data_IF_426462043571
#
_entry.id   IF_426462043571
#
_cell.length_a   1.000
_cell.length_b   1.000
_cell.length_c   1.000
_cell.angle_alpha   90.00
_cell.angle_beta   90.00
_cell.angle_gamma   90.00
#
_symmetry.space_group_name_H-M   'P 1'
#
loop_
_entity.id
_entity.type
_entity.pdbx_description
1 polymer ?
#
# COMPACT_ATOMS: atom_id res chain seq x y z
N UNK A 1 25.87 -0.34 12.56
CA UNK A 1 24.77 -0.61 11.36
C UNK A 1 24.41 0.96 11.22
N UNK A 2 25.24 1.72 10.17
CA UNK A 2 24.95 3.30 9.59
C UNK A 2 24.18 3.36 8.59
N UNK A 3 22.78 4.27 8.33
CA UNK A 3 22.26 3.98 7.60
C UNK A 3 22.65 4.93 6.33
N UNK A 4 23.88 4.45 5.42
CA UNK A 4 24.05 5.15 4.45
C UNK A 4 22.83 6.35 3.40
N UNK A 5 22.74 7.31 4.19
CA UNK A 5 21.57 8.20 3.57
C UNK A 5 22.03 8.41 1.86
N UNK A 6 21.75 7.72 0.95
CA UNK A 6 21.93 8.28 -0.27
C UNK A 6 20.84 8.94 -0.69
N UNK A 7 20.91 10.20 -0.68
CA UNK A 7 20.18 11.01 -1.71
C UNK A 7 20.47 12.83 -1.05
N UNK A 8 21.77 13.76 -1.21
CA UNK A 8 21.31 14.86 -1.75
C UNK A 8 22.36 15.45 -2.97
N UNK A 9 22.40 14.66 -4.15
CA UNK A 9 22.97 15.11 -5.13
C UNK A 9 21.91 15.53 -6.00
N UNK A 10 20.19 15.05 -6.19
CA UNK A 10 19.54 15.75 -6.91
C UNK A 10 19.30 17.43 -6.30
N UNK A 11 19.12 17.68 -4.83
CA UNK A 11 18.77 18.60 -4.05
C UNK A 11 20.05 19.80 -4.66
N UNK A 12 20.97 19.01 -4.60
CA UNK A 12 22.22 20.17 -4.65
C UNK A 12 22.43 20.76 -5.92
N UNK A 13 22.04 19.74 -7.27
CA UNK A 13 21.81 20.28 -8.58
C UNK A 13 21.25 21.35 -8.98
N UNK A 14 19.72 20.83 -8.33
CA UNK A 14 18.66 22.22 -8.91
C UNK A 14 19.05 22.81 -7.75
N UNK A 15 19.84 23.39 -5.93
CA UNK A 15 20.27 24.40 -5.96
C UNK A 15 21.32 25.43 -6.57
N UNK A 16 22.19 24.57 -7.16
CA UNK A 16 23.07 25.01 -7.98
C UNK A 16 22.53 25.79 -9.32
N UNK A 17 21.98 25.04 -10.13
CA UNK A 17 21.56 25.58 -11.05
C UNK A 17 20.41 27.19 -10.87
N UNK A 18 19.51 26.62 -9.36
CA UNK A 18 18.78 28.24 -9.09
C UNK A 18 19.61 29.17 -8.90
N UNK A 19 20.78 29.08 -7.61
CA UNK A 19 22.24 29.71 -8.01
C UNK A 19 22.50 30.66 -8.71
N UNK A 20 22.90 29.76 -9.98
CA UNK A 20 23.10 29.87 -11.29
C UNK A 20 22.58 30.74 -11.80
N UNK A 21 21.02 30.23 -12.12
CA UNK A 21 20.36 31.46 -12.89
C UNK A 21 20.25 32.71 -12.23
N UNK A 22 20.38 32.92 -10.86
CA UNK A 22 19.78 33.79 -10.13
C UNK A 22 21.17 35.04 -10.39
N UNK A 23 22.75 34.38 -10.26
CA UNK A 23 23.64 34.83 -10.81
C UNK A 23 24.04 35.53 -12.10
N UNK A 24 23.39 34.74 -13.12
CA UNK A 24 23.30 35.41 -14.34
C UNK A 24 22.64 36.76 -14.62
N UNK A 25 21.42 36.59 -14.36
CA UNK A 25 20.08 38.00 -13.78
C UNK A 25 21.01 38.95 -13.20
N UNK A 26 21.64 38.92 -12.04
CA UNK A 26 21.99 39.61 -11.21
C UNK A 26 23.36 40.63 -12.10
N UNK A 27 23.97 39.71 -12.81
CA UNK A 27 25.44 39.97 -13.85
C UNK A 27 24.77 40.62 -15.06
N UNK A 28 23.84 40.36 -15.65
CA UNK A 28 23.20 41.26 -16.78
C UNK A 28 23.70 42.08 -16.96
N UNK A 29 22.89 43.31 -16.28
CA UNK A 29 22.24 44.73 -16.10
C UNK A 29 24.05 45.27 -16.61
N UNK A 30 24.84 45.08 -15.41
CA UNK A 30 26.57 45.57 -15.54
C UNK A 30 27.08 44.99 -16.49
N UNK A 31 26.54 44.07 -17.70
CA UNK A 31 27.12 43.44 -18.72
C UNK A 31 26.76 44.49 -19.35
N UNK A 32 25.64 44.83 -19.44
CA UNK A 32 24.77 45.94 -20.48
C UNK A 32 25.26 47.13 -21.02
N UNK A 33 25.56 47.43 -19.48
CA UNK A 33 25.95 48.88 -19.00
C UNK A 33 27.23 49.15 -19.56
N UNK A 34 28.80 47.93 -19.21
CA UNK A 34 29.67 48.27 -19.90
C UNK A 34 29.90 48.12 -21.73
N UNK A 35 29.30 47.25 -22.30
CA UNK A 35 28.89 47.27 -23.78
C UNK A 35 27.74 47.87 -24.31
N UNK A 36 27.23 48.41 -24.28
CA UNK A 36 26.27 49.46 -24.56
C UNK A 36 26.25 51.11 -25.41
N UNK A 37 26.95 51.10 -26.63
CA UNK A 37 26.60 52.35 -27.25
C UNK A 37 25.97 53.38 -26.62
N UNK A 38 26.21 54.15 -26.67
CA UNK A 38 25.27 55.55 -26.35
C UNK A 38 24.28 55.87 -27.23
N UNK A 39 24.02 55.48 -28.39
CA UNK A 39 22.90 55.28 -29.08
C UNK A 39 21.85 54.51 -28.97
N UNK A 40 21.59 53.57 -27.94
CA UNK A 40 20.67 52.77 -27.67
C UNK A 40 19.77 53.11 -27.09
N UNK A 41 18.31 52.84 -28.27
CA UNK A 41 17.14 53.76 -27.93
C UNK A 41 16.19 52.92 -26.32
N UNK A 42 16.91 52.95 -25.06
CA UNK A 42 16.32 51.99 -23.77
C UNK A 42 14.85 52.10 -23.97
N UNK A 43 14.01 53.04 -24.90
CA UNK A 43 12.51 53.45 -24.82
C UNK A 43 12.08 51.58 -25.87
N UNK A 44 12.21 51.71 -26.77
CA UNK A 44 12.37 50.73 -27.76
C UNK A 44 12.67 49.20 -27.29
N UNK A 45 13.87 49.29 -26.41
CA UNK A 45 14.21 47.79 -25.76
C UNK A 45 13.16 47.51 -24.61
N UNK A 46 12.75 48.68 -24.09
CA UNK A 46 12.00 48.20 -22.91
C UNK A 46 10.01 47.58 -23.36
N UNK A 47 9.91 47.87 -24.74
CA UNK A 47 8.72 47.39 -25.23
C UNK A 47 8.80 46.45 -25.58
N UNK A 48 9.95 46.09 -26.41
CA UNK A 48 10.24 44.55 -26.54
C UNK A 48 10.42 43.61 -25.05
N UNK A 49 11.31 44.32 -24.14
CA UNK A 49 11.24 43.55 -23.21
C UNK A 49 9.90 43.09 -22.49
N UNK A 50 8.88 43.94 -22.30
CA UNK A 50 7.12 43.98 -21.79
C UNK A 50 6.93 42.80 -22.61
N UNK A 51 7.20 42.42 -24.01
CA UNK A 51 6.40 41.77 -24.65
C UNK A 51 7.01 40.11 -24.49
N UNK A 52 8.42 40.35 -24.11
CA UNK A 52 9.43 38.96 -23.14
C UNK A 52 8.05 39.08 -22.06
N UNK A 53 7.92 40.14 -21.16
CA UNK A 53 7.57 39.47 -19.86
C UNK A 53 6.13 39.09 -19.40
N UNK A 54 5.77 39.72 -20.66
CA UNK A 54 4.20 38.68 -20.92
C UNK A 54 4.33 37.15 -21.25
N UNK A 55 5.06 37.11 -21.89
CA UNK A 55 5.79 35.63 -22.72
C UNK A 55 6.08 35.00 -21.15
N UNK A 56 6.84 35.35 -20.12
CA UNK A 56 7.70 35.02 -18.86
C UNK A 56 6.68 34.54 -17.72
N UNK A 57 5.55 35.11 -18.14
CA UNK A 57 4.61 34.84 -16.98
C UNK A 57 3.60 33.96 -17.19
N UNK A 58 3.51 33.63 -18.78
CA UNK A 58 2.86 32.57 -19.09
C UNK A 58 3.78 30.96 -18.93
N UNK A 59 4.73 31.21 -19.32
CA UNK A 59 5.77 30.35 -18.97
C UNK A 59 6.00 30.00 -16.93
N UNK A 60 5.78 30.65 -16.42
CA UNK A 60 5.82 30.64 -15.31
C UNK A 60 4.50 30.05 -14.82
N UNK A 61 3.39 30.55 -15.71
CA UNK A 61 2.37 29.81 -15.14
C UNK A 61 2.49 28.61 -15.30
N UNK A 62 2.46 28.05 -16.61
CA UNK A 62 2.61 26.56 -16.90
C UNK A 62 3.88 25.73 -16.22
N UNK A 63 4.91 26.10 -15.71
CA UNK A 63 5.72 25.73 -15.11
C UNK A 63 4.87 25.51 -13.40
N UNK A 64 4.49 26.35 -12.61
CA UNK A 64 3.44 26.12 -11.55
C UNK A 64 2.44 25.18 -11.52
N UNK A 65 1.72 24.77 -12.97
CA UNK A 65 0.92 23.93 -13.08
C UNK A 65 1.10 23.02 -13.23
N UNK A 66 2.51 22.53 -13.54
CA UNK A 66 3.25 21.81 -13.58
C UNK A 66 4.28 21.22 -12.22
N UNK A 67 4.48 21.71 -11.72
CA UNK A 67 4.65 21.36 -9.85
C UNK A 67 3.36 20.90 -9.19
N UNK A 68 2.42 21.34 -9.05
CA UNK A 68 0.85 21.21 -8.77
C UNK A 68 0.42 20.02 -9.08
N UNK A 69 0.34 19.86 -10.79
CA UNK A 69 -0.24 18.05 -10.68
C UNK A 69 1.36 17.18 -10.76
N UNK A 70 2.56 17.57 -10.74
CA UNK A 70 3.56 16.60 -10.25
C UNK A 70 3.14 16.43 -8.57
N UNK A 71 2.67 17.04 -7.68
CA UNK A 71 2.39 17.08 -6.26
C UNK A 71 1.36 16.15 -6.30
N UNK A 72 0.44 17.01 -6.92
CA UNK A 72 -1.11 15.90 -6.87
C UNK A 72 -0.53 14.42 -7.15
N UNK A 73 -0.07 13.79 -8.25
CA UNK A 73 0.56 12.73 -8.38
C UNK A 73 1.33 11.98 -7.44
N UNK A 74 2.32 12.68 -6.71
CA UNK A 74 2.93 12.39 -5.68
C UNK A 74 2.41 11.82 -5.06
N UNK A 75 1.07 12.43 -4.05
CA UNK A 75 0.28 12.82 -3.23
C UNK A 75 -0.28 11.43 -3.13
N UNK A 76 -0.84 10.88 -4.51
CA UNK A 76 -1.61 9.43 -5.06
C UNK A 76 -0.47 8.48 -4.49
N UNK A 77 0.57 8.40 -5.12
CA UNK A 77 1.26 7.67 -5.42
C UNK A 77 1.98 7.20 -3.94
N UNK A 78 2.48 7.90 -2.85
CA UNK A 78 2.64 8.27 -1.22
C UNK A 78 1.30 7.58 -0.50
N UNK A 79 -0.14 7.70 -1.04
CA UNK A 79 -0.99 6.78 -0.61
C UNK A 79 -0.82 5.66 -0.56
N UNK A 80 -0.69 4.89 -1.83
CA UNK A 80 -0.59 3.51 -2.03
C UNK A 80 0.58 2.99 -1.89
N UNK A 81 1.67 3.47 -1.68
CA UNK A 81 2.78 3.04 -1.15
C UNK A 81 2.59 3.16 0.48
N UNK A 82 2.06 3.52 1.56
CA UNK A 82 1.97 3.70 2.31
C UNK A 82 0.97 2.51 2.66
N UNK A 83 -0.18 2.35 2.21
CA UNK A 83 -1.10 1.63 2.22
C UNK A 83 -0.21 -0.02 1.97
N UNK A 84 0.48 -0.49 1.05
CA UNK A 84 1.48 -1.36 0.52
C UNK A 84 2.83 -1.32 1.72
N UNK A 85 3.24 -0.43 2.47
CA UNK A 85 3.99 -0.61 3.67
C UNK A 85 3.47 -1.41 5.11
N UNK A 86 2.14 -0.53 4.89
CA UNK A 86 1.68 -1.02 6.09
C UNK A 86 1.17 -2.50 6.49
N UNK A 87 0.83 -3.21 4.88
CA UNK A 87 0.35 -4.54 5.16
C UNK A 87 1.96 -5.33 4.61
N UNK A 88 3.11 -4.63 4.43
CA UNK A 88 4.42 -5.22 4.38
C UNK A 88 4.79 -5.24 5.87
N UNK A 89 4.74 -4.60 6.94
CA UNK A 89 4.77 -4.77 8.43
C UNK A 89 4.26 -5.63 8.65
N UNK A 90 2.90 -5.77 8.59
CA UNK A 90 1.76 -6.61 9.35
C UNK A 90 2.10 -7.86 9.15
N UNK A 91 2.52 -8.17 7.76
CA UNK A 91 3.08 -9.45 7.26
C UNK A 91 4.54 -9.77 7.93
N UNK A 92 5.20 -8.98 8.50
CA UNK A 92 6.65 -9.25 8.59
C UNK A 92 6.18 -9.32 10.76
N UNK A 93 5.57 -8.61 11.39
CA UNK A 93 5.31 -8.93 12.32
C UNK A 93 4.81 -10.13 12.47
N UNK A 94 3.70 -10.79 12.12
CA UNK A 94 2.85 -11.79 11.93
C UNK A 94 3.96 -13.57 11.51
N UNK A 95 4.66 -13.24 10.70
CA UNK A 95 5.86 -13.89 10.69
C UNK A 95 7.24 -14.07 11.54
N UNK A 96 7.24 -12.54 12.33
CA UNK A 96 8.36 -12.65 13.43
C UNK A 96 7.48 -13.60 15.05
N UNK A 97 6.24 -13.64 14.81
CA UNK A 97 5.55 -14.45 15.96
C UNK A 97 5.49 -16.14 15.51
N UNK A 98 5.34 -16.40 14.06
CA UNK A 98 5.29 -17.58 13.71
C UNK A 98 6.80 -17.97 13.78
N UNK A 99 7.45 -17.28 13.81
CA UNK A 99 8.76 -17.62 14.23
C UNK A 99 9.67 -18.48 15.59
N UNK A 100 8.83 -17.14 16.58
CA UNK A 100 8.86 -17.41 18.01
C UNK A 100 7.86 -17.23 18.48
N UNK A 101 7.37 -18.29 19.08
CA UNK A 101 5.66 -18.94 19.83
C UNK A 101 5.82 -17.83 21.04
N UNK A 102 6.59 -17.63 21.84
CA UNK A 102 6.89 -16.80 22.65
C UNK A 102 6.27 -15.12 22.42
N UNK A 103 6.04 -14.65 21.56
CA UNK A 103 5.27 -13.50 21.04
C UNK A 103 3.83 -13.72 20.56
N UNK A 104 3.31 -14.59 20.98
CA UNK A 104 2.04 -15.18 20.51
C UNK A 104 1.01 -14.31 21.41
N UNK A 105 1.77 -13.62 22.86
CA UNK A 105 0.94 -13.09 24.30
C UNK A 105 0.88 -11.89 23.61
N UNK A 106 1.65 -11.01 22.85
CA UNK A 106 1.61 -9.93 22.31
C UNK A 106 0.85 -9.48 21.44
N UNK A 107 -0.28 -10.71 20.85
CA UNK A 107 -1.07 -10.46 20.14
C UNK A 107 -2.76 -10.44 20.95
N UNK A 108 -3.82 -9.85 20.09
CA UNK A 108 -4.82 -9.46 21.28
C UNK A 108 -5.59 -11.17 21.48
N UNK A 109 -6.10 -11.36 22.86
CA UNK A 109 -6.40 -12.52 23.55
C UNK A 109 -7.68 -12.91 22.40
N UNK A 110 -7.74 -14.18 22.29
CA UNK A 110 -8.96 -14.92 21.46
C UNK A 110 -9.86 -14.76 22.11
N UNK A 111 -10.93 -14.78 20.79
CA UNK A 111 -12.30 -14.79 21.07
C UNK A 111 -13.55 -15.83 21.54
N UNK A 112 -12.86 -17.08 21.38
CA UNK A 112 -12.99 -18.34 21.23
C UNK A 112 -12.06 -19.47 21.99
N UNK A 113 -12.05 -20.49 22.85
CA UNK A 113 -11.08 -21.18 23.56
C UNK A 113 -10.73 -21.81 22.24
N UNK A 114 -9.18 -22.03 22.52
CA UNK A 114 -8.32 -22.37 21.40
C UNK A 114 -7.28 -22.59 21.76
N UNK A 115 -6.28 -23.58 20.92
CA UNK A 115 -4.98 -24.07 21.57
C UNK A 115 -3.71 -23.16 21.00
N UNK A 116 -2.47 -22.98 21.54
CA UNK A 116 -1.89 -22.11 20.73
C UNK A 116 -1.33 -22.59 19.34
N UNK A 117 -1.15 -23.94 18.76
CA UNK A 117 -0.91 -24.52 17.65
C UNK A 117 -2.20 -23.80 16.60
N UNK A 118 -3.57 -24.00 17.30
CA UNK A 118 -4.54 -23.91 16.46
C UNK A 118 -5.00 -22.10 16.25
N UNK A 119 -4.26 -21.28 17.87
CA UNK A 119 -3.98 -19.51 17.16
C UNK A 119 -3.30 -19.10 16.12
N UNK A 120 -1.99 -20.13 16.21
CA UNK A 120 -0.72 -19.88 15.15
C UNK A 120 -1.69 -20.24 13.70
N UNK A 121 -2.52 -20.80 13.63
CA UNK A 121 -3.45 -21.13 12.10
C UNK A 121 -4.86 -20.13 11.89
N UNK A 122 -4.97 -19.49 13.16
CA UNK A 122 -5.79 -18.48 13.00
C UNK A 122 -4.61 -17.15 12.52
N UNK A 123 -3.73 -16.89 13.21
CA UNK A 123 -3.08 -15.80 12.62
C UNK A 123 -2.89 -15.69 10.94
N UNK A 124 -2.43 -17.74 10.39
CA UNK A 124 -2.08 -17.61 8.96
C UNK A 124 -3.58 -17.20 8.14
N UNK A 125 -4.67 -17.19 9.04
CA UNK A 125 -5.79 -17.53 8.09
C UNK A 125 -6.21 -15.76 8.06
N UNK A 126 -5.65 -15.27 9.30
CA UNK A 126 -5.67 -14.10 9.03
C UNK A 126 -5.24 -13.24 7.62
N UNK A 127 -3.98 -13.69 7.65
CA UNK A 127 -3.15 -12.91 6.61
C UNK A 127 -3.89 -13.42 5.27
N UNK A 128 -4.42 -14.86 4.92
CA UNK A 128 -4.96 -15.40 4.00
C UNK A 128 -6.09 -14.25 3.73
N UNK A 129 -7.20 -13.84 4.42
CA UNK A 129 -8.56 -13.55 4.60
C UNK A 129 -8.49 -12.25 4.24
N UNK A 130 -7.10 -11.52 4.61
CA UNK A 130 -6.89 -10.32 4.26
C UNK A 130 -6.39 -9.58 3.58
N UNK A 131 -5.88 -10.84 2.33
CA UNK A 131 -4.97 -10.81 1.14
C UNK A 131 -6.23 -11.21 0.13
N UNK A 132 -7.44 -11.69 0.33
CA UNK A 132 -8.94 -11.65 -0.41
C UNK A 132 -9.21 -10.60 -0.12
N UNK A 133 -9.23 -9.79 0.52
CA UNK A 133 -10.19 -8.26 0.76
C UNK A 133 -9.35 -7.78 -0.08
N UNK A 134 -7.97 -7.63 0.08
CA UNK A 134 -7.45 -6.55 -0.99
C UNK A 134 -7.38 -6.73 -1.98
N UNK A 135 -7.74 -8.30 -2.64
CA UNK A 135 -7.97 -8.64 -4.04
C UNK A 135 -8.92 -8.00 -4.30
N UNK A 136 -10.10 -8.36 -3.40
CA UNK A 136 -11.40 -7.75 -3.68
C UNK A 136 -11.81 -6.12 -3.85
N UNK A 137 -11.18 -5.65 -3.15
CA UNK A 137 -11.16 -4.34 -2.89
C UNK A 137 -10.48 -3.50 -4.15
N UNK A 138 -9.34 -4.38 -4.81
CA UNK A 138 -8.75 -4.08 -6.60
C UNK A 138 -9.52 -4.31 -7.69
N UNK A 139 -10.40 -4.81 -7.22
CA UNK A 139 -11.33 -5.12 -8.23
C UNK A 139 -11.00 -6.90 -8.91
N UNK A 140 -9.59 -7.13 -8.21
CA UNK A 140 -8.93 -8.19 -8.95
C UNK A 140 -9.75 -10.23 -8.68
N UNK A 141 -10.46 -10.11 -7.52
CA UNK A 141 -11.44 -10.80 -7.01
C UNK A 141 -12.77 -10.22 -7.33
N UNK A 142 -13.98 -11.20 -8.06
CA UNK A 142 -14.96 -10.35 -8.23
C UNK A 142 -15.99 -11.16 -7.46
N UNK A 143 -17.39 -10.77 -6.76
CA UNK A 143 -18.12 -11.27 -5.93
C UNK A 143 -18.14 -13.10 -6.18
N UNK A 144 -18.22 -13.36 -7.58
CA UNK A 144 -18.80 -14.61 -7.64
C UNK A 144 -16.98 -15.70 -7.14
N UNK A 145 -16.13 -15.21 -7.89
CA UNK A 145 -14.35 -15.67 -7.65
C UNK A 145 -14.23 -15.85 -5.82
N UNK A 146 -15.25 -14.46 -4.74
CA UNK A 146 -14.94 -14.53 -3.60
C UNK A 146 -15.99 -15.73 -3.14
N UNK A 147 -16.76 -15.32 -3.58
CA UNK A 147 -17.41 -17.19 -2.69
C UNK A 147 -17.19 -18.39 -3.35
N UNK A 148 -16.55 -17.93 -4.29
CA UNK A 148 -15.64 -19.55 -4.20
C UNK A 148 -14.42 -19.98 -3.43
N UNK A 149 -13.64 -18.74 -3.53
CA UNK A 149 -12.44 -19.16 -2.67
C UNK A 149 -13.24 -19.47 -1.44
N UNK A 150 -13.88 -18.67 -0.86
CA UNK A 150 -14.61 -18.82 0.52
C UNK A 150 -15.03 -20.02 1.00
N UNK A 151 -16.03 -20.40 -0.19
CA UNK A 151 -16.48 -21.85 -0.30
C UNK A 151 -15.90 -22.75 0.27
N UNK A 152 -14.78 -22.78 -0.37
CA UNK A 152 -13.53 -24.00 -0.52
C UNK A 152 -12.98 -23.72 0.70
N UNK A 153 -12.53 -22.92 1.47
CA UNK A 153 -11.96 -22.33 2.78
C UNK A 153 -12.94 -22.55 3.69
N UNK A 154 -13.85 -22.41 3.81
CA UNK A 154 -14.84 -23.02 5.03
C UNK A 154 -15.35 -24.48 4.96
N UNK A 155 -14.78 -24.88 3.82
CA UNK A 155 -15.08 -26.51 3.85
C UNK A 155 -13.88 -27.13 5.33
N UNK A 156 -13.22 -26.50 5.59
CA UNK A 156 -12.35 -26.61 6.22
C UNK A 156 -12.56 -26.26 7.81
N UNK A 157 -11.91 -27.02 9.15
CA UNK A 157 -12.21 -26.67 10.21
C UNK A 157 -11.45 -25.36 10.77
N UNK A 158 -10.12 -24.99 10.19
CA UNK A 158 -9.18 -23.85 10.56
C UNK A 158 -10.05 -22.84 10.20
N UNK A 159 -10.61 -22.82 8.70
CA UNK A 159 -11.28 -21.48 8.27
C UNK A 159 -12.70 -21.44 9.14
N UNK A 160 -13.03 -22.23 9.69
CA UNK A 160 -14.36 -22.01 10.18
C UNK A 160 -13.73 -21.71 11.64
N UNK A 161 -12.99 -22.23 12.44
CA UNK A 161 -12.66 -21.48 13.59
C UNK A 161 -12.07 -20.16 13.35
N UNK A 162 -11.20 -19.80 12.64
CA UNK A 162 -11.00 -18.66 12.40
C UNK A 162 -12.21 -17.35 12.20
N UNK A 163 -12.98 -17.88 11.41
CA UNK A 163 -14.19 -17.14 11.33
C UNK A 163 -15.30 -16.97 12.46
N UNK A 164 -15.47 -17.77 13.15
CA UNK A 164 -15.75 -18.02 14.66
C UNK A 164 -15.37 -17.29 15.33
N UNK A 165 -13.90 -17.36 15.34
CA UNK A 165 -12.81 -16.41 16.33
C UNK A 165 -13.10 -15.05 16.09
N UNK A 166 -12.42 -14.49 14.14
CA UNK A 166 -12.29 -13.20 14.01
C UNK A 166 -13.64 -12.22 13.52
N UNK A 167 -14.75 -13.29 13.23
CA UNK A 167 -15.16 -12.54 12.35
C UNK A 167 -16.25 -10.79 13.01
N UNK A 168 -16.11 -11.21 14.17
CA UNK A 168 -16.95 -9.97 15.25
C UNK A 168 -15.58 -8.78 15.03
N UNK A 169 -14.40 -8.73 14.46
CA UNK A 169 -13.28 -8.12 14.44
C UNK A 169 -13.31 -7.56 13.16
N UNK A 170 -14.18 -8.46 11.90
CA UNK A 170 -14.22 -8.04 11.01
C UNK A 170 -15.61 -7.41 10.77
N UNK A 171 -16.42 -7.30 11.60
CA UNK A 171 -17.76 -6.70 11.62
C UNK A 171 -17.64 -5.40 12.34
N UNK A 172 -16.89 -5.38 13.16
CA UNK A 172 -16.58 -3.77 13.99
C UNK A 172 -16.09 -3.12 13.10
N UNK A 173 -15.12 -3.66 11.80
CA UNK A 173 -14.40 -2.37 10.90
C UNK A 173 -15.21 -2.44 9.65
N UNK A 174 -16.14 -3.09 9.83
CA UNK A 174 -17.37 -2.82 8.57
C UNK A 174 -18.52 -1.63 9.16
N UNK A 175 -18.49 -1.93 10.20
CA UNK A 175 -19.83 -1.15 10.93
C UNK A 175 -18.68 0.45 11.16
N UNK A 176 -18.06 0.89 11.66
CA UNK A 176 -17.24 1.48 12.13
C UNK A 176 -16.57 2.52 10.57
N UNK A 177 -16.94 1.85 9.76
CA UNK A 177 -16.38 2.78 8.47
C UNK A 177 -17.67 3.07 7.54
N UNK A 178 -17.37 4.11 6.67
CA UNK A 178 -18.65 4.18 5.70
C UNK A 178 -18.55 3.31 4.52
N UNK A 179 -17.56 2.30 4.19
CA UNK A 179 -16.46 1.80 3.29
C UNK A 179 -17.81 0.51 2.97
N UNK A 180 -18.74 0.69 1.85
CA UNK A 180 -19.44 0.15 0.97
C UNK A 180 -19.40 -1.34 0.77
N UNK A 181 -17.51 -1.58 0.22
CA UNK A 181 -16.94 -2.58 0.05
C UNK A 181 -16.66 -3.74 1.26
N UNK A 182 -16.10 -3.24 1.84
CA UNK A 182 -15.83 -3.76 3.59
C UNK A 182 -17.41 -4.39 3.66
N UNK A 183 -18.66 -3.82 3.74
CA UNK A 183 -19.74 -4.44 4.48
C UNK A 183 -20.40 -5.33 3.21
N UNK A 184 -20.08 -5.36 2.05
CA UNK A 184 -19.71 -6.07 1.33
C UNK A 184 -19.72 -7.60 1.35
N UNK A 185 -17.99 -7.35 1.56
CA UNK A 185 -17.04 -8.68 1.84
C UNK A 185 -17.38 -9.47 3.16
N UNK A 186 -17.80 -8.23 3.94
CA UNK A 186 -18.17 -9.34 5.44
C UNK A 186 -19.55 -9.92 5.42
N UNK A 187 -20.19 -9.28 4.72
CA UNK A 187 -21.73 -10.07 4.52
C UNK A 187 -21.33 -11.31 3.78
N UNK A 188 -20.67 -11.38 2.19
CA UNK A 188 -20.55 -12.71 1.48
C UNK A 188 -20.18 -13.50 2.63
N UNK A 189 -18.79 -12.88 3.14
CA UNK A 189 -18.14 -14.59 4.30
C UNK A 189 -18.97 -14.99 5.25
N UNK A 190 -19.91 -14.07 5.57
CA UNK A 190 -20.86 -14.72 6.99
C UNK A 190 -22.22 -15.91 5.58
N UNK A 191 -22.68 -15.01 4.70
CA UNK A 191 -23.20 -16.23 4.15
C UNK A 191 -22.69 -17.36 3.70
N UNK A 192 -21.44 -17.50 3.30
CA UNK A 192 -20.58 -18.62 2.70
C UNK A 192 -20.89 -19.61 4.20
N UNK A 193 -20.31 -18.58 5.07
CA UNK A 193 -19.99 -19.72 6.61
C UNK A 193 -21.26 -19.96 7.11
N UNK A 194 -22.00 -19.33 6.94
CA UNK A 194 -23.26 -20.13 7.54
C UNK A 194 -23.85 -21.18 6.61
N UNK A 195 -23.73 -21.27 5.49
CA UNK A 195 -24.34 -21.73 4.31
C UNK A 195 -22.99 -23.19 4.65
N UNK A 196 -21.86 -23.19 5.05
CA UNK A 196 -20.92 -23.80 5.20
C UNK A 196 -21.29 -24.91 6.71
N UNK A 197 -21.11 -24.41 7.86
CA UNK A 197 -22.41 -24.72 9.00
C UNK A 197 -23.24 -25.73 9.18
N UNK A 198 -24.60 -25.35 8.10
CA UNK A 198 -25.83 -25.68 7.59
C UNK A 198 -25.27 -27.34 6.72
N UNK A 199 -24.25 -27.09 6.26
CA UNK A 199 -24.01 -28.31 5.04
C UNK A 199 -23.63 -29.73 5.80
N UNK A 200 -22.95 -29.38 7.74
CA UNK A 200 -22.73 -30.66 8.12
C UNK A 200 -21.42 -29.85 8.88
N UNK A 201 -20.79 -30.88 9.48
CA UNK A 201 -19.36 -30.84 9.69
C UNK A 201 -17.94 -30.58 8.83
N UNK A 202 -17.38 -29.83 9.62
CA UNK A 202 -15.89 -29.13 8.93
C UNK A 202 -15.48 -30.41 8.50
N UNK A 203 -13.98 -30.30 7.43
CA UNK A 203 -13.15 -31.19 6.65
C UNK A 203 -12.10 -31.13 8.17
N UNK A 204 -12.08 -32.20 8.70
CA UNK A 204 -10.93 -31.98 10.02
C UNK A 204 -9.21 -31.98 9.21
N UNK A 205 -8.26 -31.31 10.13
CA UNK A 205 -7.50 -30.93 9.42
C UNK A 205 -6.64 -32.09 9.32
N UNK A 206 -6.66 -33.20 10.08
CA UNK A 206 -6.03 -34.28 10.67
C UNK A 206 -6.00 -35.41 8.85
N UNK A 207 -7.46 -34.91 8.31
CA UNK A 207 -7.64 -35.70 7.39
C UNK A 207 -7.17 -35.03 5.85
N UNK A 208 -6.40 -33.91 5.67
CA UNK A 208 -6.25 -33.00 4.37
C UNK A 208 -5.18 -33.68 3.37
N UNK A 209 -4.75 -34.67 4.59
CA UNK A 209 -3.10 -35.26 4.24
C UNK A 209 -3.03 -36.44 4.09
N UNK A 210 -2.40 -37.45 2.91
CA UNK A 210 -2.82 -39.14 3.56
C UNK A 210 -1.59 -39.03 3.55
N UNK A 211 -1.20 -39.66 4.77
CA UNK A 211 0.23 -40.03 4.96
C UNK A 211 0.98 -40.63 3.73
N UNK A 212 2.60 -40.58 4.19
CA UNK A 212 3.41 -41.07 2.68
C UNK A 212 3.47 -42.67 3.05
N UNK A 213 3.09 -43.37 2.04
CA UNK A 213 3.20 -44.88 1.60
C UNK A 213 4.54 -45.10 2.47
N UNK A 214 4.38 -46.37 3.08
CA UNK A 214 6.01 -46.65 3.67
C UNK A 214 6.74 -47.27 2.70
N UNK A 215 8.00 -46.90 2.93
CA UNK A 215 9.03 -47.41 1.26
C UNK A 215 8.90 -49.04 1.77
N UNK A 216 8.82 -49.32 0.52
CA UNK A 216 8.81 -51.03 0.29
C UNK A 216 10.01 -51.44 0.93
N UNK A 217 9.59 -53.00 1.69
CA UNK A 217 10.78 -53.46 2.48
C UNK A 217 11.82 -54.11 1.25
N UNK A 218 13.12 -53.48 1.98
CA UNK A 218 14.22 -53.67 0.74
C UNK A 218 14.98 -52.61 0.20
N UNK A 219 14.79 -51.17 0.15
CA UNK A 219 15.57 -50.19 -0.47
C UNK A 219 16.73 -49.90 1.24
N UNK A 220 17.35 -50.86 1.58
CA UNK A 220 19.00 -50.07 1.43
C UNK A 220 19.68 -50.74 1.04
#
# INVERSE_FOLDING_TARGET
MTRRNSRPRGAAAWACVALASLAVICVTPFLLDGLAPRSLDWNRLSDISQTYGALSVLFSAAALMGVVLSIAHQSRQTRIQNEAAHRSHHHQLTLLTLQDPSFLVCWEPPNTPVTRERWRQILVSNLIVSMWWSDFTLDLLDESSLRAVLKDYFRGEVGRDYWANSGASWHRLAESGSDRRMRAFVRIADEVYASAVDAGPAVASAAYFTPPHPAPPGAE
#
